data_IF_935490679020
#
_entry.id   IF_935490679020
#
_cell.length_a   1.000
_cell.length_b   1.000
_cell.length_c   1.000
_cell.angle_alpha   90.00
_cell.angle_beta   90.00
_cell.angle_gamma   90.00
#
_symmetry.space_group_name_H-M   'P 1'
#
loop_
_entity.id
_entity.type
_entity.pdbx_description
1 polymer ?
#
# COMPACT_ATOMS: atom_id res chain seq x y z
N UNK A 1 16.32 3.42 5.45
CA UNK A 1 15.86 2.65 5.65
C UNK A 1 15.05 1.65 4.47
N UNK A 2 14.42 0.20 5.16
CA UNK A 2 13.50 -0.57 3.97
C UNK A 2 12.98 -1.19 4.82
N UNK A 3 11.26 -0.47 3.92
CA UNK A 3 10.10 -1.78 4.16
C UNK A 3 9.87 -2.58 3.35
N UNK A 4 9.53 -4.04 3.85
CA UNK A 4 9.22 -4.85 2.95
C UNK A 4 7.48 -5.25 3.28
N UNK A 5 6.79 -4.71 2.58
CA UNK A 5 5.36 -4.88 2.78
C UNK A 5 5.15 -6.07 1.90
N UNK A 6 4.09 -7.13 2.71
CA UNK A 6 3.15 -8.01 2.17
C UNK A 6 1.48 -7.63 1.69
N UNK A 7 1.37 -7.39 0.92
CA UNK A 7 -0.17 -6.99 0.98
C UNK A 7 -1.03 -8.14 0.79
N UNK A 8 -2.36 -8.31 1.14
CA UNK A 8 -3.18 -9.23 1.59
C UNK A 8 -4.76 -8.78 0.88
N UNK A 9 -4.70 -9.81 0.17
CA UNK A 9 -5.87 -10.04 -0.38
C UNK A 9 -6.98 -11.31 0.26
N UNK A 10 -7.68 -10.83 1.09
CA UNK A 10 -8.26 -11.90 1.35
C UNK A 10 -9.41 -12.51 0.71
N UNK A 11 -10.05 -11.80 -0.57
CA UNK A 11 -10.96 -12.36 -1.65
C UNK A 11 -9.98 -12.52 -2.97
N UNK A 12 -10.52 -13.86 -3.52
CA UNK A 12 -10.16 -14.47 -4.52
C UNK A 12 -10.60 -13.56 -5.70
N UNK A 13 -10.02 -12.84 -6.57
CA UNK A 13 -10.78 -12.18 -7.62
C UNK A 13 -9.67 -12.09 -9.07
N UNK A 14 -10.92 -12.45 -10.35
CA UNK A 14 -10.04 -12.05 -11.22
C UNK A 14 -9.67 -10.52 -11.56
N UNK A 15 -8.64 -10.52 -11.91
CA UNK A 15 -7.49 -9.22 -12.41
C UNK A 15 -7.67 -8.91 -13.84
N UNK A 16 -8.64 -7.54 -13.95
CA UNK A 16 -8.98 -7.26 -15.55
C UNK A 16 -7.40 -7.05 -15.97
N UNK A 17 -7.75 -7.15 -17.42
CA UNK A 17 -6.34 -5.96 -18.10
C UNK A 17 -6.65 -4.77 -17.45
N UNK A 18 -5.21 -4.54 -17.16
CA UNK A 18 -4.82 -2.69 -16.36
C UNK A 18 -5.15 -3.11 -15.26
N UNK A 19 -5.57 -3.78 -14.57
CA UNK A 19 -5.10 -3.70 -12.86
C UNK A 19 -3.46 -3.16 -12.42
N UNK A 20 -3.87 -2.18 -11.84
CA UNK A 20 -2.76 -2.05 -11.11
C UNK A 20 -2.67 -1.76 -9.58
N UNK A 21 -1.84 -2.56 -8.91
CA UNK A 21 -1.00 -2.40 -7.21
C UNK A 21 -0.13 -1.43 -7.31
N UNK A 22 -0.78 -0.21 -6.42
CA UNK A 22 0.21 0.73 -5.50
C UNK A 22 0.05 0.57 -4.28
N UNK A 23 1.57 0.47 -3.91
CA UNK A 23 2.16 0.87 -2.04
C UNK A 23 3.04 1.94 -2.31
N UNK A 24 2.45 2.82 -0.90
CA UNK A 24 2.91 4.16 -0.87
C UNK A 24 3.41 4.12 0.85
N UNK A 25 4.40 4.90 1.01
CA UNK A 25 5.00 5.30 2.67
C UNK A 25 4.18 6.51 2.61
N UNK A 26 3.16 6.79 3.41
CA UNK A 26 2.80 8.13 3.23
C UNK A 26 2.72 8.99 4.54
N UNK A 27 3.43 9.94 4.61
CA UNK A 27 3.73 11.25 6.45
C UNK A 27 1.98 11.86 6.57
N UNK A 28 1.73 11.18 7.25
CA UNK A 28 0.39 12.03 7.81
C UNK A 28 0.67 12.48 9.11
N UNK A 29 1.88 13.22 9.25
CA UNK A 29 1.94 13.77 10.37
C UNK A 29 1.03 15.17 10.77
N UNK A 30 0.08 15.50 9.41
CA UNK A 30 -0.37 16.86 9.37
C UNK A 30 -1.69 16.05 9.22
N UNK A 31 -2.47 17.07 10.37
CA UNK A 31 -3.89 16.07 10.05
C UNK A 31 -5.01 17.05 9.36
N UNK A 32 -4.41 18.05 8.54
CA UNK A 32 -5.28 19.06 7.84
C UNK A 32 -4.82 18.84 6.33
N UNK A 33 -3.67 18.33 6.10
CA UNK A 33 -2.78 18.74 4.65
C UNK A 33 -2.95 17.04 4.04
N UNK A 34 -2.60 17.08 2.55
CA UNK A 34 -2.56 16.04 2.03
C UNK A 34 -1.14 15.29 2.68
N UNK A 35 -1.42 13.86 2.58
CA UNK A 35 -0.53 12.63 3.34
C UNK A 35 0.73 13.41 2.08
N UNK A 36 1.98 13.60 2.06
CA UNK A 36 3.36 13.34 1.62
C UNK A 36 3.72 11.87 1.32
N UNK A 37 4.03 11.45 0.25
CA UNK A 37 4.48 10.61 -0.27
C UNK A 37 6.29 10.74 0.03
N UNK A 38 6.05 9.13 0.98
CA UNK A 38 8.14 9.16 1.02
C UNK A 38 8.66 8.56 0.04
N UNK A 39 7.59 7.23 -0.42
CA UNK A 39 8.33 6.34 -0.65
C UNK A 39 7.21 5.54 -2.18
N UNK A 40 7.59 5.15 -2.61
CA UNK A 40 5.94 4.29 -3.55
C UNK A 40 6.66 3.21 -4.51
N UNK A 41 5.80 2.17 -4.84
CA UNK A 41 6.37 0.85 -5.72
C UNK A 41 4.79 0.82 -6.24
N UNK A 42 5.16 0.48 -7.54
CA UNK A 42 3.74 0.05 -8.54
C UNK A 42 3.69 -1.06 -9.14
N UNK A 43 3.09 -1.79 -9.72
CA UNK A 43 3.11 -2.98 -10.33
C UNK A 43 1.68 -3.46 -11.36
N UNK A 44 1.50 -3.23 -12.40
CA UNK A 44 0.69 -4.15 -12.93
C UNK A 44 0.42 -5.14 -12.80
N UNK A 45 -1.24 -5.61 -12.34
CA UNK A 45 -1.33 -7.22 -11.93
C UNK A 45 -2.33 -7.55 -12.70
N UNK A 46 -1.87 -9.12 -13.59
CA UNK A 46 -2.83 -10.06 -14.68
C UNK A 46 -2.91 -11.20 -13.86
N UNK A 47 -4.24 -11.62 -14.69
CA UNK A 47 -4.42 -12.82 -13.96
C UNK A 47 -5.11 -12.93 -13.08
N UNK A 48 -5.25 -14.30 -12.44
CA UNK A 48 -6.02 -14.74 -11.36
C UNK A 48 -4.88 -14.50 -9.93
N UNK A 49 -5.40 -13.82 -8.57
CA UNK A 49 -4.47 -13.61 -7.60
C UNK A 49 -5.26 -14.93 -6.91
N UNK A 50 -4.53 -15.61 -5.77
CA UNK A 50 -4.89 -16.47 -5.00
C UNK A 50 -4.63 -15.77 -3.71
N UNK A 51 -5.85 -15.94 -3.13
CA UNK A 51 -5.64 -15.34 -1.69
C UNK A 51 -5.21 -16.40 -0.20
N UNK A 52 -4.28 -16.09 0.47
CA UNK A 52 -4.37 -14.97 1.09
C UNK A 52 -3.67 -13.46 0.18
N UNK A 53 -2.49 -14.35 0.10
CA UNK A 53 -0.99 -13.02 -0.67
C UNK A 53 -1.18 -13.09 -1.90
N UNK A 54 -1.53 -11.73 -1.92
CA UNK A 54 -1.10 -10.88 -3.03
C UNK A 54 -0.05 -10.69 -3.52
N UNK A 55 1.07 -10.04 -3.02
CA UNK A 55 1.83 -8.88 -3.37
C UNK A 55 3.07 -9.10 -2.19
N UNK A 56 4.29 -9.18 -2.25
CA UNK A 56 5.63 -8.83 -1.52
C UNK A 56 6.38 -7.74 -1.87
N UNK A 57 6.37 -6.48 -1.75
CA UNK A 57 7.36 -5.70 -2.22
C UNK A 57 8.06 -4.97 -0.86
N UNK A 58 9.37 -4.07 -1.57
CA UNK A 58 9.97 -2.94 -1.13
C UNK A 58 10.33 -2.12 -0.97
N UNK A 59 9.65 -1.36 -0.28
CA UNK A 59 9.43 0.50 0.09
C UNK A 59 11.28 0.83 0.43
N UNK A 60 11.77 1.51 -0.12
CA UNK A 60 13.30 2.26 0.27
C UNK A 60 13.25 3.97 0.47
N UNK A 61 13.56 4.39 1.90
CA UNK A 61 13.40 5.64 2.07
C UNK A 61 14.68 6.08 3.32
N UNK A 62 14.91 7.37 2.79
CA UNK A 62 16.03 7.61 4.19
C UNK A 62 15.45 8.00 5.22
N UNK A 63 16.19 7.36 6.40
CA UNK A 63 16.29 6.85 7.88
C UNK A 63 15.45 8.88 7.78
N UNK A 64 15.92 9.72 7.81
CA UNK A 64 15.65 11.11 8.16
C UNK A 64 13.88 11.29 7.98
N UNK A 65 13.54 10.48 7.10
CA UNK A 65 12.17 10.20 6.18
C UNK A 65 11.03 10.28 7.66
N UNK A 66 11.95 9.64 8.49
CA UNK A 66 10.66 8.42 9.66
C UNK A 66 11.40 9.19 10.76
N UNK A 67 11.62 10.34 11.32
CA UNK A 67 12.59 10.74 12.13
C UNK A 67 11.22 11.67 13.22
N UNK A 68 10.51 11.11 13.93
CA UNK A 68 9.55 11.70 14.69
C UNK A 68 8.53 12.00 13.77
N UNK A 69 7.67 11.50 12.56
CA UNK A 69 6.82 11.54 11.91
C UNK A 69 6.04 10.59 11.87
N UNK A 70 4.76 10.55 11.49
CA UNK A 70 3.85 9.70 11.45
C UNK A 70 3.69 8.97 10.26
N UNK A 71 4.47 7.67 9.72
CA UNK A 71 4.90 7.04 8.71
C UNK A 71 3.43 6.16 8.61
N UNK A 72 2.50 5.81 7.51
CA UNK A 72 2.41 5.12 7.56
C UNK A 72 2.30 4.16 5.73
N UNK A 73 1.86 2.99 6.09
CA UNK A 73 1.98 2.06 4.53
C UNK A 73 0.12 2.18 4.50
N UNK A 74 0.31 2.44 2.83
CA UNK A 74 -0.98 2.79 2.11
C UNK A 74 -0.73 1.80 0.91
N UNK A 75 -1.83 0.70 0.84
CA UNK A 75 -1.89 0.19 -0.51
C UNK A 75 -3.44 0.70 -1.08
N UNK A 76 -3.32 0.54 -2.75
CA UNK A 76 -4.67 0.78 -3.49
C UNK A 76 -4.39 -0.32 -4.96
N UNK A 77 -4.99 -1.12 -4.74
CA UNK A 77 -5.34 -1.78 -6.19
C UNK A 77 -6.45 -1.15 -6.84
N UNK A 78 -5.75 -0.95 -8.14
CA UNK A 78 -7.02 -0.22 -9.24
C UNK A 78 -7.31 -1.29 -9.85
N UNK A 79 -8.93 -1.60 -10.20
CA UNK A 79 -9.13 -2.48 -11.82
C UNK A 79 -9.20 -2.12 -12.34
N UNK A 80 -8.78 -0.55 -12.53
CA UNK A 80 -9.11 0.11 -14.05
C UNK A 80 -7.22 0.79 -14.15
N UNK A 81 -6.42 0.65 -13.43
CA UNK A 81 -5.34 0.93 -13.55
C UNK A 81 -5.01 2.38 -13.41
N UNK A 82 -5.95 2.69 -13.19
CA UNK A 82 -6.26 4.43 -12.74
C UNK A 82 -5.40 4.92 -11.07
N UNK A 83 -5.20 5.80 -10.89
CA UNK A 83 -4.57 6.49 -9.45
C UNK A 83 -6.08 6.64 -8.83
N UNK A 84 -6.81 7.58 -9.07
CA UNK A 84 -8.24 7.92 -8.29
C UNK A 84 -8.38 6.56 -7.60
N UNK A 85 -8.56 6.53 -6.31
CA UNK A 85 -9.64 5.49 -6.07
C UNK A 85 -11.20 5.20 -6.41
N UNK A 86 -11.57 4.62 -6.95
CA UNK A 86 -13.13 4.17 -7.21
C UNK A 86 -13.25 2.80 -6.70
N UNK A 87 -14.64 3.12 -6.89
CA UNK A 87 -16.36 2.04 -5.99
C UNK A 87 -15.51 0.91 -6.93
N UNK A 88 -15.10 -0.66 -6.14
CA UNK A 88 -14.94 -1.52 -6.94
C UNK A 88 -13.20 -1.89 -6.53
N UNK A 89 -12.51 -0.72 -6.51
CA UNK A 89 -10.95 -0.87 -6.21
C UNK A 89 -10.68 -1.36 -4.83
N UNK A 90 -9.50 -1.42 -4.49
CA UNK A 90 -9.84 -2.04 -2.98
C UNK A 90 -8.33 -1.17 -2.92
N UNK A 91 -8.25 -0.55 -1.19
CA UNK A 91 -7.42 0.01 -0.76
C UNK A 91 -7.11 -0.69 0.95
N UNK A 92 -6.17 -0.55 1.52
CA UNK A 92 -6.09 -0.22 2.95
C UNK A 92 -6.94 0.62 3.55
N UNK A 93 -7.66 0.33 4.26
CA UNK A 93 -8.77 1.33 5.53
C UNK A 93 -8.28 1.34 6.90
N UNK A 94 -6.85 0.57 7.39
CA UNK A 94 -6.43 0.85 8.78
C UNK A 94 -5.28 1.55 8.45
N UNK A 95 -4.81 2.12 9.54
CA UNK A 95 -3.42 2.23 9.69
C UNK A 95 -2.73 1.30 9.88
N UNK A 96 -1.53 1.61 8.87
CA UNK A 96 -0.29 0.27 9.34
C UNK A 96 1.07 1.31 9.74
N UNK A 97 1.31 1.69 10.65
CA UNK A 97 2.48 2.74 11.08
C UNK A 97 3.86 1.72 10.90
N UNK A 98 4.76 2.19 10.40
CA UNK A 98 6.36 2.26 10.18
C UNK A 98 7.31 3.14 10.74
N UNK A 99 8.48 2.45 10.97
CA UNK A 99 9.32 3.85 11.25
C UNK A 99 10.01 3.35 12.83
N UNK A 100 9.83 1.60 12.85
CA UNK A 100 10.48 1.48 13.80
C UNK A 100 11.83 1.13 13.80
N UNK A 101 12.79 1.09 14.93
CA UNK A 101 14.06 0.99 15.62
C UNK A 101 14.57 -0.30 14.42
N UNK A 102 15.20 -0.58 13.42
CA UNK A 102 15.24 -1.03 12.90
C UNK A 102 16.11 -1.13 11.06
N UNK A 103 17.11 -1.94 10.64
CA UNK A 103 17.38 -1.48 9.34
C UNK A 103 16.48 -2.30 7.95
N UNK A 104 15.19 -3.65 8.50
CA UNK A 104 14.23 -3.68 7.96
C UNK A 104 13.40 -3.67 8.56
N UNK A 105 11.94 -2.72 8.25
CA UNK A 105 10.70 -3.54 8.55
C UNK A 105 9.72 -4.38 8.16
N UNK A 106 9.17 -5.21 8.60
CA UNK A 106 8.61 -6.17 7.59
C UNK A 106 6.80 -6.00 8.40
N UNK A 107 5.98 -5.55 7.67
CA UNK A 107 5.02 -4.96 7.38
C UNK A 107 3.56 -6.28 7.05
N UNK A 108 2.64 -6.31 7.10
CA UNK A 108 1.68 -7.02 6.46
C UNK A 108 0.33 -6.33 6.20
N UNK A 109 -0.34 -5.85 5.28
CA UNK A 109 -0.98 -4.82 5.39
C UNK A 109 -2.37 -5.39 4.33
N UNK A 110 -3.53 -5.42 4.83
CA UNK A 110 -4.85 -5.89 3.91
C UNK A 110 -5.33 -4.70 3.20
N UNK A 111 -6.00 -5.26 2.25
CA UNK A 111 -6.98 -5.06 1.28
C UNK A 111 -7.79 -5.15 1.49
N UNK A 112 -9.39 -4.12 1.47
CA UNK A 112 -10.85 -3.73 1.70
C UNK A 112 -11.10 -2.97 0.38
N UNK A 113 -12.18 -4.21 -0.02
CA UNK A 113 -13.00 -3.88 -1.17
C UNK A 113 -13.43 -2.12 -0.78
N UNK A 114 -13.35 -1.23 -1.78
CA UNK A 114 -14.34 0.42 -1.64
C UNK A 114 -15.67 0.14 -2.03
N UNK A 115 -16.16 -0.33 -1.05
CA UNK A 115 -17.89 -0.07 -1.20
C UNK A 115 -18.66 1.21 -1.39
N UNK A 116 -19.45 1.01 -2.05
CA UNK A 116 -20.36 2.42 -2.28
C UNK A 116 -21.14 2.94 -0.65
#
# INVERSE_FOLDING_TARGET
>A
MKVEVKVILRTQAAMPEGAVCRVELRDESLVDGPAGIVASYEKPVKGEVKAPEFLTCTLEADDDAFAGRNINVWAHLSLTGEKQVRVGDFITMQAYPVGGAGAVERVAVELQPVSS
#
